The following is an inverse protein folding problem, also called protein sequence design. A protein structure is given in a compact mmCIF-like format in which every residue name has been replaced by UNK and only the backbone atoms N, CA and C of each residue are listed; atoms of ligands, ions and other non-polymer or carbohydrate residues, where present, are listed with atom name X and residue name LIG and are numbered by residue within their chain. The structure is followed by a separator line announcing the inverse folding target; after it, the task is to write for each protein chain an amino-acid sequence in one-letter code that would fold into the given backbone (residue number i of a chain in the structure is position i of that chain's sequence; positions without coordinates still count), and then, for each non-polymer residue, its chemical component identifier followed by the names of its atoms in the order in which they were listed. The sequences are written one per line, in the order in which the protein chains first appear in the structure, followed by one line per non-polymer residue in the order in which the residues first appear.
data_IF_869988627174
#
_entry.id   IF_869988627174
#
_cell.length_a   1.000
_cell.length_b   1.000
_cell.length_c   1.000
_cell.angle_alpha   90.00
_cell.angle_beta   90.00
_cell.angle_gamma   90.00
#
_symmetry.space_group_name_H-M   'P 1'
#
loop_
_entity.id
_entity.type
_entity.pdbx_description
1 polymer ?
#
# COMPACT_ATOMS: atom_id res chain seq x y z
N UNK A 1 25.80 30.71 -6.36
CA UNK A 1 27.10 30.43 -5.57
C UNK A 1 26.56 29.14 -4.80
N UNK A 2 26.12 28.16 -6.41
CA UNK A 2 25.32 27.44 -5.74
C UNK A 2 25.99 25.82 -6.02
N UNK A 3 26.25 25.41 -4.91
CA UNK A 3 26.81 23.85 -4.55
C UNK A 3 26.31 23.24 -3.72
N UNK A 4 26.24 22.25 -3.99
CA UNK A 4 25.58 20.64 -2.92
C UNK A 4 26.75 20.91 -1.66
N UNK A 5 27.84 21.72 -1.60
CA UNK A 5 28.97 21.40 0.07
C UNK A 5 28.31 22.77 0.18
N UNK A 6 27.81 23.98 -0.30
CA UNK A 6 27.38 25.00 0.18
C UNK A 6 25.71 24.51 0.77
N UNK A 7 25.40 24.30 0.38
CA UNK A 7 24.01 23.68 1.18
C UNK A 7 23.56 22.72 1.94
N UNK A 8 24.73 22.11 2.09
CA UNK A 8 24.99 20.73 3.24
C UNK A 8 25.31 21.91 4.48
N UNK A 9 25.97 22.49 3.94
CA UNK A 9 26.67 23.17 5.67
C UNK A 9 25.24 23.86 5.78
N UNK A 10 24.69 25.07 5.08
CA UNK A 10 23.37 25.82 5.30
C UNK A 10 22.29 24.49 6.08
N UNK A 11 22.22 23.06 5.59
CA UNK A 11 21.41 22.17 6.45
C UNK A 11 22.14 21.94 8.10
N UNK A 12 22.92 21.91 7.35
CA UNK A 12 23.84 21.63 8.81
C UNK A 12 23.98 22.94 10.06
N UNK A 13 23.88 24.21 9.56
CA UNK A 13 23.14 25.77 10.22
C UNK A 13 22.35 25.94 10.28
N UNK A 14 20.78 25.24 10.01
CA UNK A 14 19.64 26.00 9.78
C UNK A 14 18.96 24.87 9.94
N UNK A 15 19.24 23.55 10.91
CA UNK A 15 18.44 22.65 11.37
C UNK A 15 18.02 22.50 12.81
N UNK A 16 18.39 23.68 13.74
CA UNK A 16 18.52 23.69 14.88
C UNK A 16 17.12 23.29 15.78
N UNK A 17 16.41 24.78 14.95
CA UNK A 17 14.80 24.97 15.62
C UNK A 17 14.21 25.98 14.47
N UNK A 18 12.80 25.83 14.75
CA UNK A 18 11.60 26.13 14.14
C UNK A 18 11.90 27.05 13.35
N UNK A 19 12.60 28.58 13.34
CA UNK A 19 12.25 29.86 13.01
C UNK A 19 13.72 29.17 11.65
N UNK A 20 14.57 28.98 11.91
CA UNK A 20 15.66 28.36 11.08
C UNK A 20 15.40 27.45 10.29
N UNK A 21 14.64 26.65 10.25
CA UNK A 21 14.06 25.56 10.00
C UNK A 21 13.11 26.07 8.55
N UNK A 22 12.17 27.32 8.63
CA UNK A 22 11.81 27.97 8.13
C UNK A 22 12.33 28.90 7.12
N UNK A 23 13.30 29.05 7.14
CA UNK A 23 14.47 30.06 6.59
C UNK A 23 15.31 28.75 5.34
N UNK A 24 15.46 27.54 6.17
CA UNK A 24 16.20 26.18 5.17
C UNK A 24 15.14 26.08 4.21
N UNK A 25 13.84 25.98 4.72
CA UNK A 25 12.66 24.93 3.81
C UNK A 25 12.53 25.90 2.11
N UNK A 26 12.47 27.01 2.01
CA UNK A 26 12.40 27.79 0.70
C UNK A 26 13.95 27.73 0.16
N UNK A 27 15.02 27.67 0.69
CA UNK A 27 16.59 27.75 0.04
C UNK A 27 16.32 25.99 -0.79
N UNK A 28 16.16 25.17 0.25
CA UNK A 28 15.51 23.82 -0.07
C UNK A 28 15.13 23.81 -1.57
N UNK A 29 13.78 24.04 -1.65
CA UNK A 29 13.03 24.68 -2.49
C UNK A 29 13.59 24.94 -3.79
N UNK A 30 14.42 26.05 -3.76
CA UNK A 30 14.62 26.24 -4.81
C UNK A 30 16.13 25.93 -5.28
N UNK A 31 16.77 24.88 -4.25
CA UNK A 31 17.92 23.96 -4.88
C UNK A 31 17.32 22.62 -5.16
N UNK A 32 15.79 22.62 -5.58
CA UNK A 32 16.06 21.39 -6.37
C UNK A 32 15.98 20.54 -7.78
N UNK A 33 16.44 21.69 -8.18
CA UNK A 33 16.73 21.56 -9.37
C UNK A 33 18.39 20.63 -9.40
N UNK A 34 19.19 21.82 -9.17
CA UNK A 34 20.50 21.42 -8.36
C UNK A 34 21.16 20.25 -7.90
N UNK A 35 20.16 19.78 -6.98
CA UNK A 35 19.96 18.43 -6.18
C UNK A 35 19.47 17.42 -7.03
N UNK A 36 18.92 17.47 -8.24
CA UNK A 36 18.18 16.73 -9.51
C UNK A 36 19.41 16.32 -10.55
N UNK A 37 20.12 17.34 -10.63
CA UNK A 37 21.14 17.72 -11.70
C UNK A 37 22.61 16.65 -11.28
N UNK A 38 22.82 16.47 -9.84
CA UNK A 38 23.88 16.27 -9.50
C UNK A 38 23.46 14.83 -8.74
N UNK A 39 22.12 14.47 -8.95
CA UNK A 39 21.87 13.57 -8.22
C UNK A 39 23.03 12.41 -8.10
N UNK A 40 23.42 11.53 -8.24
CA UNK A 40 24.70 10.60 -8.30
C UNK A 40 25.86 11.14 -7.52
N UNK A 41 26.19 12.33 -7.20
CA UNK A 41 27.51 12.70 -6.34
C UNK A 41 26.39 12.69 -4.90
N UNK A 42 25.53 12.96 -4.62
CA UNK A 42 24.32 13.40 -3.20
C UNK A 42 25.28 12.29 -2.08
N UNK A 43 25.37 11.07 -2.79
CA UNK A 43 25.65 10.02 -1.49
C UNK A 43 26.69 10.26 -0.86
N UNK A 44 27.89 10.89 -0.74
CA UNK A 44 28.88 10.52 0.50
C UNK A 44 28.54 12.32 1.09
N UNK A 45 27.57 13.13 0.59
CA UNK A 45 26.66 14.61 1.28
C UNK A 45 25.77 13.75 2.55
N UNK A 46 25.06 12.69 1.98
CA UNK A 46 23.82 12.10 3.01
C UNK A 46 24.96 11.62 4.15
N UNK A 47 26.39 11.00 4.28
CA UNK A 47 26.84 10.73 5.11
C UNK A 47 27.48 11.74 6.30
N UNK A 48 27.55 13.00 5.66
CA UNK A 48 27.69 13.96 6.97
C UNK A 48 26.48 14.75 7.46
N UNK A 49 25.47 13.82 7.18
CA UNK A 49 24.18 14.68 7.76
C UNK A 49 23.34 13.51 8.83
N UNK A 50 23.14 14.00 9.97
CA UNK A 50 22.39 13.15 10.81
C UNK A 50 21.05 13.26 10.69
N UNK A 51 20.21 12.19 10.46
CA UNK A 51 18.95 12.08 10.06
C UNK A 51 18.01 12.98 11.02
N UNK A 52 18.12 12.63 12.57
CA UNK A 52 17.09 13.11 13.20
C UNK A 52 17.14 14.29 13.03
N UNK A 53 18.28 15.14 13.62
CA UNK A 53 18.39 16.66 13.34
C UNK A 53 18.32 17.27 12.03
N UNK A 54 19.02 16.41 10.83
CA UNK A 54 19.04 17.20 9.46
C UNK A 54 17.90 16.52 8.53
N UNK A 55 16.81 16.20 9.36
CA UNK A 55 15.76 15.35 8.62
C UNK A 55 15.18 15.96 7.00
N UNK A 56 14.69 17.50 7.41
CA UNK A 56 14.09 18.13 6.59
C UNK A 56 15.29 18.27 4.81
N UNK A 57 16.78 18.17 5.17
CA UNK A 57 17.60 18.64 4.53
C UNK A 57 18.07 16.98 3.77
N UNK A 58 18.34 16.27 4.25
CA UNK A 58 18.27 14.61 4.49
C UNK A 58 17.14 14.11 3.58
N UNK A 59 15.98 14.22 3.97
CA UNK A 59 15.46 14.01 2.96
C UNK A 59 15.29 14.44 1.34
N UNK A 60 15.40 15.75 1.03
CA UNK A 60 15.48 16.46 -0.03
C UNK A 60 16.65 15.70 -0.67
N UNK A 61 17.86 15.19 -0.15
CA UNK A 61 18.85 15.21 -0.96
C UNK A 61 18.91 13.28 -1.23
N UNK A 62 18.13 12.64 -0.16
CA UNK A 62 17.74 11.19 -0.39
C UNK A 62 16.88 11.21 -1.24
N UNK A 63 15.59 12.02 -1.54
CA UNK A 63 15.05 12.21 -2.04
C UNK A 63 15.41 12.17 -3.86
N UNK A 64 16.01 13.15 -4.16
CA UNK A 64 16.65 13.38 -5.04
C UNK A 64 18.20 12.53 -6.02
N UNK A 65 18.65 12.10 -4.68
CA UNK A 65 19.61 10.83 -4.46
C UNK A 65 18.90 9.67 -5.51
N UNK A 66 17.32 9.00 -5.35
CA UNK A 66 16.88 8.09 -5.33
C UNK A 66 15.83 8.20 -6.80
N UNK A 67 15.69 9.30 -7.07
CA UNK A 67 14.74 9.51 -8.32
C UNK A 67 15.24 9.12 -9.59
N UNK A 68 16.28 8.66 -9.45
CA UNK A 68 17.06 8.15 -11.19
C UNK A 68 17.26 6.66 -10.61
N UNK A 69 17.32 6.25 -11.81
CA UNK A 69 17.97 4.44 -12.01
C UNK A 69 18.76 3.90 -10.82
N UNK A 70 18.17 3.14 -9.89
CA UNK A 70 19.13 2.59 -9.20
C UNK A 70 20.02 1.62 -9.34
N UNK A 71 21.08 1.14 -9.73
CA UNK A 71 22.07 0.39 -10.02
C UNK A 71 21.73 -1.06 -8.67
N UNK A 72 22.53 -2.16 -8.99
CA UNK A 72 22.88 -3.21 -8.29
C UNK A 72 23.14 -2.95 -6.78
N UNK A 73 24.44 -2.12 -7.39
CA UNK A 73 25.63 -2.14 -6.62
C UNK A 73 25.37 -0.92 -5.39
N UNK A 74 24.31 0.34 -5.63
CA UNK A 74 23.62 0.68 -4.73
C UNK A 74 22.55 0.69 -4.09
N UNK A 75 21.92 -0.59 -4.47
CA UNK A 75 20.59 -0.48 -3.90
C UNK A 75 20.98 -1.22 -2.61
N UNK A 76 21.74 -1.93 -1.97
CA UNK A 76 22.21 -2.43 -0.97
C UNK A 76 21.97 -1.19 0.28
N UNK A 77 23.30 -0.44 -0.12
CA UNK A 77 23.30 1.02 0.56
C UNK A 77 22.29 1.47 0.58
N UNK A 78 21.54 2.19 -0.60
CA UNK A 78 20.32 3.05 -0.34
C UNK A 78 18.83 2.67 0.60
N UNK A 79 18.76 0.81 0.54
CA UNK A 79 17.77 0.39 1.29
C UNK A 79 18.48 0.71 3.05
N UNK A 80 19.65 0.35 3.20
CA UNK A 80 20.18 0.94 4.26
C UNK A 80 20.01 2.64 5.06
N UNK A 81 19.85 3.48 3.68
CA UNK A 81 19.66 4.99 4.15
C UNK A 81 18.41 5.13 4.14
N UNK A 82 17.54 4.91 3.69
CA UNK A 82 15.95 4.72 3.68
C UNK A 82 16.02 4.41 4.99
N UNK A 83 16.05 3.02 5.32
CA UNK A 83 15.77 2.33 6.65
C UNK A 83 16.23 3.20 7.85
N UNK A 84 17.08 3.39 7.78
CA UNK A 84 17.91 4.10 8.81
C UNK A 84 17.76 5.85 8.76
N UNK A 85 17.50 6.20 7.85
CA UNK A 85 16.16 7.65 8.02
C UNK A 85 14.89 7.48 8.43
N UNK A 86 13.82 6.87 7.37
CA UNK A 86 12.86 6.52 7.91
C UNK A 86 12.70 6.21 9.77
N UNK A 87 13.47 5.37 10.06
CA UNK A 87 13.22 5.43 11.77
C UNK A 87 13.63 6.48 12.38
N UNK A 88 14.71 7.14 11.97
CA UNK A 88 15.46 8.11 12.94
C UNK A 88 15.03 9.84 12.94
N UNK A 89 14.33 9.84 11.80
CA UNK A 89 13.50 10.99 11.12
C UNK A 89 12.46 11.71 12.07
N UNK A 90 12.96 13.21 12.33
CA UNK A 90 11.19 14.18 12.78
C UNK A 90 10.40 14.34 12.14
N UNK A 91 9.25 13.52 13.10
CA UNK A 91 7.93 13.61 12.20
C UNK A 91 7.69 15.41 11.72
N UNK A 92 7.98 16.39 12.43
CA UNK A 92 7.93 17.66 12.86
C UNK A 92 9.00 18.46 10.93
N UNK A 93 10.13 17.74 11.06
CA UNK A 93 10.86 18.36 9.59
C UNK A 93 10.18 17.69 8.25
N UNK A 94 9.46 16.17 8.47
CA UNK A 94 9.14 15.20 7.25
C UNK A 94 7.87 15.92 7.11
N UNK A 95 7.25 16.39 7.74
CA UNK A 95 5.16 17.14 7.92
C UNK A 95 5.37 18.39 6.46
N UNK A 96 6.97 18.79 7.04
CA UNK A 96 6.76 20.36 5.41
C UNK A 96 6.73 19.80 4.42
N UNK A 97 7.57 18.85 4.16
CA UNK A 97 7.85 17.96 2.66
C UNK A 97 6.99 16.31 2.53
N UNK A 98 5.65 16.66 2.88
CA UNK A 98 5.27 15.00 3.18
C UNK A 98 5.23 14.64 1.26
N UNK A 99 5.26 15.01 0.53
CA UNK A 99 5.25 14.73 -0.82
C UNK A 99 6.69 13.76 -1.03
N UNK A 100 7.77 14.74 -0.59
CA UNK A 100 8.92 14.07 -0.83
C UNK A 100 9.03 13.03 0.16
N UNK A 101 8.43 12.80 1.12
CA UNK A 101 8.56 11.89 2.22
C UNK A 101 7.88 10.65 1.83
N UNK A 102 6.41 10.77 1.06
CA UNK A 102 6.11 9.68 0.39
C UNK A 102 7.31 9.12 -0.46
N UNK A 103 7.52 9.98 -1.25
CA UNK A 103 7.92 9.68 -2.61
C UNK A 103 9.46 8.66 -1.81
N UNK A 104 9.75 8.89 -1.21
CA UNK A 104 11.18 7.96 -0.36
C UNK A 104 10.51 6.83 0.15
N UNK A 105 9.58 6.62 0.40
CA UNK A 105 8.78 5.72 1.58
C UNK A 105 8.44 4.66 -0.15
N UNK A 106 7.62 5.20 -1.05
CA UNK A 106 7.49 4.33 -2.32
C UNK A 106 8.83 3.73 -2.94
N UNK A 107 9.91 4.58 -2.87
CA UNK A 107 11.05 4.13 -3.65
C UNK A 107 11.97 2.86 -2.78
N UNK A 108 11.51 2.63 -1.18
CA UNK A 108 12.15 2.09 -0.19
C UNK A 108 10.61 0.75 -0.84
N UNK A 109 9.99 0.84 -0.73
CA UNK A 109 8.54 -0.32 -1.37
C UNK A 109 9.52 -1.00 -2.29
N UNK A 110 9.52 -0.06 -3.65
CA UNK A 110 10.04 -0.37 -4.89
C UNK A 110 11.09 -1.26 -4.63
N UNK A 111 12.12 -1.09 -4.18
CA UNK A 111 13.06 -1.74 -3.71
C UNK A 111 13.06 -3.06 -3.27
N UNK A 112 12.56 -3.19 -2.10
CA UNK A 112 12.22 -4.12 -1.04
C UNK A 112 11.89 -5.17 -2.15
N UNK A 113 10.57 -4.81 -2.74
CA UNK A 113 10.00 -5.77 -4.09
C UNK A 113 10.79 -6.47 -5.06
N UNK A 114 11.33 -5.03 -5.16
CA UNK A 114 12.14 -6.09 -6.66
C UNK A 114 13.49 -7.04 -6.17
N UNK A 115 13.66 -7.02 -4.85
CA UNK A 115 14.96 -7.67 -4.39
C UNK A 115 14.39 -9.12 -3.60
N UNK A 116 13.14 -8.93 -3.74
CA UNK A 116 11.72 -10.37 -3.26
C UNK A 116 12.14 -10.32 -1.45
N UNK A 117 12.19 -9.01 -0.96
CA UNK A 117 12.08 -9.12 0.92
C UNK A 117 11.30 -8.34 0.85
N UNK A 118 10.33 -8.35 0.68
CA UNK A 118 9.03 -7.14 1.45
C UNK A 118 9.04 -6.88 2.74
N UNK A 119 9.30 -8.09 3.58
CA UNK A 119 9.33 -7.91 4.92
C UNK A 119 10.24 -7.00 5.81
N UNK A 120 11.42 -6.69 4.98
CA UNK A 120 12.22 -5.68 5.38
C UNK A 120 11.55 -4.06 5.27
N UNK A 121 10.21 -3.73 4.44
CA UNK A 121 9.50 -2.59 4.14
C UNK A 121 8.94 -2.26 4.90
N UNK A 122 8.52 -3.84 6.06
CA UNK A 122 6.97 -3.66 7.13
C UNK A 122 7.28 -2.43 8.18
N UNK A 123 8.30 -3.15 9.26
CA UNK A 123 8.96 -2.18 10.31
C UNK A 123 8.56 -0.94 10.06
N UNK A 124 9.95 -0.44 9.00
CA UNK A 124 10.01 0.86 8.21
C UNK A 124 8.84 1.62 7.81
N UNK A 125 8.17 1.26 6.71
CA UNK A 125 6.72 1.81 6.71
C UNK A 125 5.24 2.14 7.45
N UNK A 126 5.08 1.22 8.73
CA UNK A 126 4.80 1.49 9.70
C UNK A 126 5.46 2.68 10.79
N UNK A 127 6.43 2.79 10.82
CA UNK A 127 7.24 4.11 11.58
C UNK A 127 6.67 5.07 10.73
N UNK A 128 6.83 5.17 8.98
CA UNK A 128 6.35 6.40 8.69
C UNK A 128 5.33 6.64 8.00
N UNK A 129 3.81 5.52 8.30
CA UNK A 129 2.67 5.89 8.74
C UNK A 129 2.59 7.15 9.80
N UNK A 130 3.33 6.26 11.11
CA UNK A 130 2.76 6.81 12.48
C UNK A 130 3.60 8.28 12.13
N UNK A 131 4.52 8.47 11.71
CA UNK A 131 5.08 9.92 11.36
C UNK A 131 4.23 10.93 10.58
N UNK A 132 4.32 10.03 10.14
CA UNK A 132 3.62 11.20 8.61
C UNK A 132 1.85 11.84 8.89
N UNK A 133 0.84 10.88 9.55
CA UNK A 133 -0.17 10.98 10.16
C UNK A 133 -0.21 12.15 11.31
N UNK A 134 -0.96 13.20 10.86
CA UNK A 134 -1.33 13.87 11.96
C UNK A 134 -2.61 13.26 12.85
N UNK A 135 -3.47 13.16 12.93
CA UNK A 135 -4.15 12.15 13.63
C UNK A 135 -4.31 10.86 13.75
N UNK A 136 -4.46 9.75 14.34
CA UNK A 136 -5.28 8.49 14.01
C UNK A 136 -6.19 7.87 12.91
N UNK A 137 -7.19 9.28 13.25
CA UNK A 137 -7.95 9.58 12.45
C UNK A 137 -8.12 9.66 10.75
N UNK A 138 -6.62 10.12 10.02
CA UNK A 138 -6.35 10.86 8.84
C UNK A 138 -5.62 9.68 7.79
N UNK A 139 -6.51 9.46 7.02
CA UNK A 139 -5.74 8.35 5.86
C UNK A 139 -4.69 8.83 5.23
N UNK A 140 -3.16 8.54 5.74
CA UNK A 140 -1.80 9.09 4.59
C UNK A 140 -1.96 7.59 3.62
N UNK A 141 -1.57 8.17 2.38
CA UNK A 141 -1.74 7.63 0.93
C UNK A 141 -0.32 6.33 1.43
N UNK A 142 0.44 6.40 2.48
CA UNK A 142 1.28 5.19 3.01
C UNK A 142 0.77 3.96 3.58
N UNK A 143 -0.55 4.23 4.57
CA UNK A 143 -1.10 3.36 4.42
C UNK A 143 -1.15 2.09 3.77
N UNK A 144 -1.60 2.40 2.68
CA UNK A 144 -1.87 1.40 1.41
C UNK A 144 -0.56 0.64 0.82
N UNK A 145 0.60 1.30 1.21
CA UNK A 145 1.31 0.88 0.83
C UNK A 145 2.20 0.32 1.72
N UNK A 146 2.14 0.27 2.98
CA UNK A 146 2.21 -0.89 3.77
C UNK A 146 1.41 -1.55 3.80
N UNK A 147 0.01 -1.76 3.80
CA UNK A 147 -0.72 -3.20 4.09
C UNK A 147 -0.08 -3.99 2.88
N UNK A 148 0.06 -3.17 1.74
CA UNK A 148 0.28 -4.19 0.42
C UNK A 148 1.40 -4.81 0.94
N UNK A 149 2.77 -4.52 1.69
CA UNK A 149 3.92 -5.04 2.04
C UNK A 149 3.20 -6.46 3.23
N UNK A 150 2.70 -5.73 4.07
CA UNK A 150 1.95 -7.10 5.07
C UNK A 150 1.55 -7.89 4.08
N UNK A 151 0.68 -7.71 3.13
CA UNK A 151 0.42 -8.84 2.33
C UNK A 151 1.22 -9.70 1.74
N UNK A 152 2.13 -9.22 0.67
CA UNK A 152 3.08 -9.56 0.30
C UNK A 152 3.97 -10.49 1.12
N UNK A 153 4.47 -9.73 2.51
CA UNK A 153 5.06 -10.68 3.21
C UNK A 153 4.62 -11.46 4.30
N UNK A 154 2.92 -11.91 3.79
CA UNK A 154 1.97 -12.85 4.77
C UNK A 154 2.05 -12.21 6.33
N UNK A 155 2.85 -10.95 6.66
CA UNK A 155 2.60 -10.47 7.96
C UNK A 155 1.29 -9.56 8.20
N UNK A 156 0.55 -10.06 8.47
CA UNK A 156 -1.25 -9.82 8.75
C UNK A 156 -1.28 -9.08 10.19
N UNK A 157 -0.88 -9.87 11.19
CA UNK A 157 -0.81 -9.39 12.04
C UNK A 157 -0.09 -7.74 12.48
N UNK A 158 0.68 -7.35 12.13
CA UNK A 158 1.57 -6.09 11.66
C UNK A 158 0.43 -5.18 11.09
N UNK A 159 -0.04 -5.75 9.89
CA UNK A 159 -1.79 -5.25 9.05
C UNK A 159 -2.24 -4.54 10.32
N UNK A 160 -3.18 -5.29 11.09
CA UNK A 160 -3.66 -5.06 12.18
C UNK A 160 -4.08 -4.14 13.06
N UNK A 161 -2.38 -3.92 13.50
CA UNK A 161 -2.18 -2.62 13.84
C UNK A 161 -2.59 -1.43 13.92
N UNK A 162 -2.82 -1.02 12.22
CA UNK A 162 -3.19 0.13 11.18
C UNK A 162 -4.69 -0.18 11.24
N UNK A 163 -5.40 -1.28 10.76
CA UNK A 163 -6.73 -1.88 10.21
C UNK A 163 -7.94 -1.51 11.66
N UNK A 164 -7.31 -1.83 12.80
CA UNK A 164 -7.77 -1.07 14.14
C UNK A 164 -8.16 -0.03 14.50
N UNK A 165 -7.38 0.59 13.55
CA UNK A 165 -7.37 2.29 13.99
C UNK A 165 -8.86 3.06 12.72
N UNK A 166 -9.36 3.61 13.70
CA UNK A 166 -10.84 4.51 13.10
C UNK A 166 -10.24 5.55 12.18
N UNK A 167 -10.58 4.87 11.39
CA UNK A 167 -9.97 6.41 10.10
C UNK A 167 -12.28 6.84 9.99
N UNK A 168 -11.56 8.12 9.46
CA UNK A 168 -12.82 9.36 9.49
C UNK A 168 -12.54 10.40 8.27
N UNK A 169 -11.11 10.59 8.45
CA UNK A 169 -10.40 11.38 7.46
C UNK A 169 -9.56 11.12 5.98
N UNK A 170 -9.96 11.75 4.80
CA UNK A 170 -9.59 10.98 3.67
C UNK A 170 -9.50 12.30 2.55
N UNK A 171 -8.46 12.25 2.07
CA UNK A 171 -7.91 13.32 1.04
C UNK A 171 -8.14 12.52 0.05
N UNK A 172 -8.08 11.57 -0.71
CA UNK A 172 -8.02 10.72 -2.17
C UNK A 172 -8.82 9.99 -1.56
N UNK A 173 -9.94 9.35 -2.83
CA UNK A 173 -10.63 8.76 -3.14
C UNK A 173 -9.60 7.08 -3.09
N UNK A 174 -8.63 7.32 -4.11
CA UNK A 174 -7.94 6.40 -4.49
C UNK A 174 -7.42 5.28 -3.31
N UNK A 175 -6.99 6.32 -2.44
CA UNK A 175 -6.44 5.81 -1.19
C UNK A 175 -7.20 4.72 -0.51
N UNK A 176 -8.59 5.04 0.10
CA UNK A 176 -9.34 4.54 0.81
C UNK A 176 -9.53 3.56 0.10
N UNK A 177 -10.09 3.36 -1.26
CA UNK A 177 -10.54 2.26 -2.17
C UNK A 177 -9.27 0.94 -1.57
N UNK A 178 -7.43 1.14 -1.99
CA UNK A 178 -6.80 0.17 -1.71
C UNK A 178 -6.43 0.07 0.00
N UNK A 179 -7.02 1.21 0.99
CA UNK A 179 -6.83 0.37 2.01
C UNK A 179 -7.79 -0.25 2.54
N UNK A 180 -8.80 -0.20 1.94
CA UNK A 180 -10.04 -1.14 2.17
C UNK A 180 -10.07 -2.42 1.81
N UNK A 181 -9.68 -2.48 0.38
CA UNK A 181 -9.05 -3.86 -0.33
C UNK A 181 -8.23 -4.09 0.10
N UNK A 182 -7.16 -3.85 0.67
CA UNK A 182 -6.14 -4.74 0.84
C UNK A 182 -6.34 -4.80 2.55
N UNK A 183 -6.51 -4.30 3.42
CA UNK A 183 -7.68 -4.71 4.92
C UNK A 183 -8.67 -5.52 4.80
N UNK A 184 -9.31 -5.82 3.87
CA UNK A 184 -10.18 -6.57 3.36
C UNK A 184 -9.44 -8.41 3.23
N UNK A 185 -8.52 -8.20 2.54
CA UNK A 185 -7.46 -9.20 1.85
C UNK A 185 -6.75 -9.86 3.00
N UNK A 186 -6.29 -8.85 4.13
CA UNK A 186 -5.51 -9.48 5.58
C UNK A 186 -6.74 -10.20 6.12
N UNK A 187 -7.78 -8.97 6.71
CA UNK A 187 -8.62 -9.76 7.59
C UNK A 187 -9.30 -11.32 6.86
N UNK A 188 -9.37 -11.28 5.71
CA UNK A 188 -9.32 -12.84 4.79
C UNK A 188 -8.89 -13.95 5.46
N UNK A 189 -7.09 -13.45 5.18
CA UNK A 189 -6.10 -14.28 5.32
C UNK A 189 -6.01 -14.25 7.15
N UNK A 190 -6.67 -13.83 7.86
CA UNK A 190 -7.04 -14.19 9.20
C UNK A 190 -8.25 -14.57 9.32
N UNK A 191 -8.73 -15.03 8.69
CA UNK A 191 -10.40 -16.08 8.89
C UNK A 191 -11.83 -14.89 9.46
N UNK A 192 -11.13 -13.80 9.65
CA UNK A 192 -11.83 -12.09 9.85
C UNK A 192 -12.65 -11.97 8.97
N UNK A 193 -13.81 -12.77 8.73
CA UNK A 193 -14.70 -12.46 7.60
C UNK A 193 -15.89 -11.09 8.11
N UNK A 194 -16.23 -11.26 8.78
CA UNK A 194 -17.21 -9.80 9.40
C UNK A 194 -16.60 -8.72 9.01
N UNK A 195 -15.14 -8.15 9.48
CA UNK A 195 -14.86 -7.18 9.61
C UNK A 195 -14.19 -7.53 7.76
N UNK A 196 -13.79 -8.46 7.40
CA UNK A 196 -13.12 -8.57 5.94
C UNK A 196 -14.44 -8.10 5.23
N UNK A 197 -15.86 -7.99 5.03
CA UNK A 197 -16.85 -7.81 4.69
C UNK A 197 -17.15 -6.06 4.63
N UNK A 198 -17.01 -5.94 6.04
CA UNK A 198 -17.29 -4.30 5.97
C UNK A 198 -15.92 -3.86 5.19
N UNK A 199 -14.97 -4.50 5.37
CA UNK A 199 -14.13 -2.97 4.57
C UNK A 199 -13.98 -3.44 3.10
N UNK A 200 -14.34 -4.72 2.27
CA UNK A 200 -14.94 -4.83 0.91
C UNK A 200 -16.43 -3.87 1.10
N UNK A 201 -17.05 -4.10 1.20
CA UNK A 201 -18.43 -3.10 1.66
C UNK A 201 -18.12 -1.62 0.96
N UNK A 202 -16.85 -1.51 2.20
CA UNK A 202 -16.63 0.15 1.95
C UNK A 202 -15.96 0.81 1.11
N UNK A 203 -15.37 -0.25 0.03
CA UNK A 203 -14.84 0.00 -1.50
C UNK A 203 -16.23 -0.20 -2.51
N UNK A 204 -17.27 -0.90 -2.22
CA UNK A 204 -18.07 -0.86 -3.17
C UNK A 204 -19.32 -0.09 -3.03
N UNK A 205 -19.67 0.38 -1.89
CA UNK A 205 -20.29 2.09 -1.84
C UNK A 205 -19.94 3.24 -1.47
N UNK A 206 -18.20 3.12 -1.90
CA UNK A 206 -17.46 4.52 -1.61
C UNK A 206 -17.96 5.22 -2.64
N UNK A 207 -17.97 6.48 -3.02
CA UNK A 207 -18.61 7.52 -4.04
C UNK A 207 -17.61 7.44 -5.34
N UNK A 208 -18.50 6.64 -6.56
CA UNK A 208 -17.20 6.90 -7.79
C UNK A 208 -18.15 7.18 -9.00
N UNK A 209 -17.03 8.02 -9.69
CA UNK A 209 -17.67 8.74 -10.82
C UNK A 209 -17.39 7.81 -12.13
N UNK A 210 -16.59 7.00 -12.15
CA UNK A 210 -16.20 5.59 -13.07
C UNK A 210 -15.45 4.11 -12.19
N UNK A 211 -15.68 3.32 -12.66
CA UNK A 211 -15.55 2.23 -12.30
C UNK A 211 -13.93 1.82 -12.52
N UNK A 212 -13.26 1.39 -11.24
CA UNK A 212 -12.05 1.24 -11.33
C UNK A 212 -11.98 -0.41 -11.19
N UNK A 213 -10.76 -0.81 -11.24
CA UNK A 213 -10.07 -2.05 -11.66
C UNK A 213 -10.16 -2.89 -9.58
N UNK A 214 -10.09 -1.79 -8.91
CA UNK A 214 -9.75 -2.01 -7.34
C UNK A 214 -10.85 -2.32 -6.72
N UNK A 215 -12.56 -1.79 -7.74
CA UNK A 215 -14.28 -1.61 -6.48
C UNK A 215 -13.99 -3.29 -7.42
N UNK A 216 -13.83 -3.59 -9.01
CA UNK A 216 -13.80 -4.67 -9.25
C UNK A 216 -13.59 -5.85 -8.69
N UNK A 217 -12.54 -6.01 -8.62
CA UNK A 217 -11.45 -7.28 -7.50
C UNK A 217 -12.22 -6.86 -5.95
N UNK A 218 -12.36 -6.13 -5.58
CA UNK A 218 -12.98 -5.75 -4.36
C UNK A 218 -14.28 -6.73 -3.93
N UNK A 219 -15.24 -6.40 -5.54
CA UNK A 219 -16.61 -6.88 -5.24
C UNK A 219 -16.86 -8.17 -5.54
N UNK A 220 -15.92 -8.69 -6.56
CA UNK A 220 -15.51 -10.46 -6.89
C UNK A 220 -15.46 -10.77 -4.94
N UNK A 221 -14.24 -10.30 -4.80
CA UNK A 221 -13.62 -11.05 -3.22
C UNK A 221 -15.16 -10.91 -2.52
N UNK A 222 -16.30 -9.39 -2.59
CA UNK A 222 -16.99 -9.33 -1.49
C UNK A 222 -18.33 -10.44 -1.39
N UNK A 223 -18.64 -10.60 -2.62
CA UNK A 223 -19.32 -12.24 -3.09
C UNK A 223 -18.80 -13.06 -2.32
N UNK A 224 -17.65 -13.47 -2.77
CA UNK A 224 -17.22 -15.43 -2.57
C UNK A 224 -17.00 -15.04 -0.98
N UNK A 225 -16.67 -14.01 0.15
CA UNK A 225 -16.62 -13.78 1.47
C UNK A 225 -18.01 -13.96 2.13
N UNK A 226 -19.06 -13.36 1.21
CA UNK A 226 -20.69 -13.20 1.46
C UNK A 226 -21.28 -14.41 1.39
N UNK A 227 -20.61 -15.41 0.18
CA UNK A 227 -21.79 -16.72 0.36
C UNK A 227 -20.73 -17.87 1.38
N UNK A 228 -19.55 -17.40 1.41
CA UNK A 228 -19.03 -18.22 2.68
C UNK A 228 -18.92 -18.31 3.88
N UNK A 229 -19.39 -16.84 4.45
CA UNK A 229 -20.06 -16.34 5.80
C UNK A 229 -21.55 -16.27 6.11
N UNK A 230 -21.70 -15.62 5.20
CA UNK A 230 -23.54 -15.87 5.01
C UNK A 230 -24.04 -16.75 4.21
N UNK A 231 -24.00 -17.52 3.71
CA UNK A 231 -24.27 -18.60 2.55
C UNK A 231 -25.15 -17.81 1.72
N UNK A 232 -25.45 -16.53 1.35
CA UNK A 232 -26.38 -15.87 0.37
C UNK A 232 -25.07 -14.27 0.54
N UNK A 233 -25.54 -13.33 -1.03
CA UNK A 233 -25.04 -12.42 -1.34
C UNK A 233 -25.94 -11.24 -1.35
N UNK A 234 -25.23 -10.33 0.08
CA UNK A 234 -26.44 -8.95 0.66
C UNK A 234 -26.35 -8.10 -0.64
N UNK A 235 -28.32 -7.35 -0.70
CA UNK A 235 -28.66 -6.71 -1.97
C UNK A 235 -27.49 -5.36 -1.59
N UNK A 236 -27.37 -4.58 -2.54
CA UNK A 236 -26.39 -3.08 -2.84
C UNK A 236 -27.20 -2.17 -1.81
N UNK A 237 -26.62 -1.71 -0.90
CA UNK A 237 -27.38 -0.60 -0.41
C UNK A 237 -27.75 0.60 -1.04
N UNK A 238 -29.20 1.02 -0.69
CA UNK A 238 -30.01 2.05 -1.56
C UNK A 238 -29.20 3.32 -1.66
N UNK A 239 -27.90 3.56 -0.61
CA UNK A 239 -27.36 4.98 -1.21
C UNK A 239 -25.44 4.64 -1.79
N UNK A 240 -25.57 3.01 -2.29
CA UNK A 240 -24.99 3.42 -3.31
C UNK A 240 -24.87 3.35 -4.46
N UNK A 241 -23.76 3.93 -5.49
CA UNK A 241 -23.83 5.02 -6.71
C UNK A 241 -24.45 4.31 -7.98
N UNK A 242 -24.85 4.99 -8.26
CA UNK A 242 -25.95 4.29 -9.36
C UNK A 242 -24.87 3.41 -10.79
N UNK A 243 -23.72 4.29 -10.65
CA UNK A 243 -22.15 3.91 -11.42
C UNK A 243 -21.63 2.11 -10.83
N UNK A 244 -21.49 1.90 -9.64
CA UNK A 244 -21.19 0.70 -8.89
C UNK A 244 -22.47 0.46 -9.24
N UNK A 245 -23.83 0.24 -9.06
CA UNK A 245 -25.04 -0.75 -8.98
C UNK A 245 -24.83 -1.40 -10.51
N UNK A 246 -25.09 -0.56 -11.39
CA UNK A 246 -25.30 -1.09 -13.12
C UNK A 246 -23.95 -2.10 -13.13
N UNK A 247 -22.75 -1.57 -12.73
CA UNK A 247 -21.32 -1.97 -13.90
C UNK A 247 -21.06 -3.28 -12.86
N UNK A 248 -21.05 -3.44 -11.06
CA UNK A 248 -20.74 -3.87 -10.08
C UNK A 248 -21.82 -5.54 -10.54
N UNK A 249 -23.08 -4.95 -10.43
CA UNK A 249 -24.58 -6.23 -10.48
C UNK A 249 -23.70 -7.12 -11.46
N UNK A 250 -23.24 -6.80 -13.02
CA UNK A 250 -23.30 -7.73 -13.62
C UNK A 250 -21.98 -8.97 -13.62
N UNK A 251 -20.98 -8.56 -12.42
CA UNK A 251 -20.23 -9.10 -12.17
C UNK A 251 -20.83 -10.19 -10.58
N UNK A 252 -21.69 -9.96 -10.23
CA UNK A 252 -22.28 -10.83 -9.20
C UNK A 252 -23.22 -11.89 -9.66
N UNK A 253 -23.96 -11.47 -11.32
CA UNK A 253 -24.37 -12.57 -11.93
C UNK A 253 -23.30 -13.66 -12.29
N UNK A 254 -22.70 -13.42 -12.62
CA UNK A 254 -21.15 -14.65 -13.37
C UNK A 254 -21.09 -15.63 -12.36
N UNK A 255 -20.42 -14.77 -11.25
CA UNK A 255 -20.09 -15.40 -9.98
C UNK A 255 -21.04 -16.15 -9.14
N UNK A 256 -22.34 -15.39 -9.30
CA UNK A 256 -23.35 -16.15 -8.03
C UNK A 256 -23.64 -17.28 -8.89
N UNK A 257 -23.72 -17.77 -10.35
CA UNK A 257 -23.69 -18.90 -10.82
C UNK A 257 -22.51 -19.84 -10.55
N UNK A 258 -21.62 -19.40 -11.42
CA UNK A 258 -20.03 -20.15 -11.04
C UNK A 258 -20.27 -20.71 -9.50
N UNK A 259 -20.18 -19.59 -8.37
CA UNK A 259 -20.21 -20.19 -7.37
C UNK A 259 -21.07 -21.03 -6.73
N UNK A 260 -22.55 -21.03 -7.21
CA UNK A 260 -23.74 -22.04 -6.57
C UNK A 260 -22.98 -23.25 -7.53
N UNK A 261 -22.99 -23.48 -8.37
CA UNK A 261 -22.00 -24.35 -9.30
C UNK A 261 -21.46 -25.04 -8.55
N UNK A 262 -19.90 -24.41 -7.84
CA UNK A 262 -18.97 -24.93 -6.91
C UNK A 262 -19.52 -25.32 -5.59
N UNK A 263 -20.25 -24.38 -5.36
CA UNK A 263 -21.18 -25.34 -3.51
C UNK A 263 -22.17 -26.15 -4.05
N UNK A 264 -22.87 -26.47 -4.83
CA UNK A 264 -23.20 -27.70 -5.02
C UNK A 264 -22.68 -29.01 -5.76
N UNK A 265 -21.43 -28.79 -6.06
CA UNK A 265 -20.24 -29.75 -6.42
C UNK A 265 -19.55 -30.32 -5.36
N UNK A 266 -19.83 -29.30 -3.91
CA UNK A 266 -19.19 -30.01 -2.65
C UNK A 266 -20.05 -30.95 -1.97
N UNK A 267 -20.95 -31.44 -2.89
CA UNK A 267 -21.48 -32.26 -1.95
C UNK A 267 -21.00 -33.97 -2.43
N UNK A 268 -20.05 -34.21 -3.27
CA UNK A 268 -19.34 -35.02 -4.01
C UNK A 268 -17.74 -35.00 -4.04
N UNK A 269 -17.36 -35.35 -3.25
CA UNK A 269 -16.03 -36.05 -3.33
C UNK A 269 -14.58 -35.35 -3.59
N UNK A 270 -13.95 -35.48 -2.42
CA UNK A 270 -12.46 -34.93 -2.49
C UNK A 270 -11.79 -35.41 -3.52
N UNK A 271 -11.08 -34.75 -4.29
CA UNK A 271 -9.83 -35.06 -4.90
C UNK A 271 -9.57 -33.88 -6.17
N UNK A 272 -8.49 -33.26 -6.18
CA UNK A 272 -7.99 -32.52 -7.69
C UNK A 272 -7.92 -30.77 -6.93
N UNK A 273 -7.33 -30.68 -5.85
CA UNK A 273 -7.04 -29.23 -5.13
C UNK A 273 -5.08 -29.05 -5.18
N UNK A 274 -4.18 -29.73 -5.95
CA UNK A 274 -2.67 -29.73 -6.01
C UNK A 274 -2.42 -29.27 -6.96
N UNK A 275 -2.79 -29.96 -8.38
CA UNK A 275 -1.70 -29.59 -9.27
C UNK A 275 -1.71 -28.29 -10.38
N UNK A 276 -2.24 -27.22 -10.10
CA UNK A 276 -2.66 -26.11 -10.96
C UNK A 276 -2.37 -25.22 -11.20
N UNK A 277 -2.12 -24.44 -9.52
CA UNK A 277 -1.75 -23.28 -9.34
C UNK A 277 -0.86 -22.76 -8.15
N UNK A 278 0.12 -22.64 -8.83
CA UNK A 278 1.54 -22.15 -8.54
C UNK A 278 1.41 -20.54 -8.25
N UNK A 279 1.76 -20.08 -7.02
CA UNK A 279 2.01 -18.64 -6.82
C UNK A 279 3.05 -18.21 -7.68
N UNK A 280 2.10 -17.10 -8.37
CA UNK A 280 3.44 -16.53 -9.64
C UNK A 280 3.21 -15.02 -8.87
N UNK A 281 4.84 -14.09 -8.82
CA UNK A 281 4.61 -12.96 -7.82
C UNK A 281 4.30 -12.01 -8.85
N UNK A 282 3.71 -12.53 -10.40
CA UNK A 282 3.68 -11.64 -11.77
C UNK A 282 1.92 -11.17 -11.43
N UNK A 283 1.31 -12.08 -11.02
CA UNK A 283 -0.28 -11.60 -10.47
C UNK A 283 -0.61 -9.95 -9.86
N UNK A 284 0.41 -9.80 -8.52
CA UNK A 284 0.00 -8.79 -7.90
C UNK A 284 0.52 -7.59 -8.86
N UNK A 285 1.43 -7.34 -9.57
CA UNK A 285 1.86 -6.44 -10.14
C UNK A 285 0.60 -6.42 -11.55
N UNK A 286 0.11 -7.35 -11.91
CA UNK A 286 -0.16 -6.81 -13.60
C UNK A 286 -1.51 -6.33 -13.90
N UNK A 287 -2.20 -5.46 -12.76
CA UNK A 287 -3.79 -5.57 -13.16
C UNK A 287 -4.10 -3.99 -12.63
N UNK A 288 -3.15 -3.33 -13.40
CA UNK A 288 -3.20 -1.59 -13.00
C UNK A 288 -3.14 -1.26 -14.54
N UNK A 289 -2.78 -1.71 -15.34
CA UNK A 289 -2.34 -1.55 -17.17
C UNK A 289 -3.45 -1.86 -17.97
N UNK A 290 -4.16 -3.08 -17.92
CA UNK A 290 -4.68 -3.51 -19.32
C UNK A 290 -6.00 -4.91 -18.75
N UNK A 291 -6.87 -4.90 -19.43
CA UNK A 291 -7.60 -5.38 -19.80
C UNK A 291 -7.19 -7.00 -20.04
N UNK A 292 -7.64 -8.23 -18.73
CA UNK A 292 -7.43 -9.03 -18.52
C UNK A 292 -9.10 -9.97 -18.54
N UNK A 293 -9.33 -10.58 -19.31
CA UNK A 293 -10.42 -10.98 -19.25
C UNK A 293 -10.92 -12.29 -18.22
N UNK A 294 -12.34 -12.68 -17.80
CA UNK A 294 -12.72 -13.98 -16.84
C UNK A 294 -12.06 -14.34 -16.55
N UNK A 295 -10.93 -15.34 -16.96
CA UNK A 295 -10.38 -16.73 -16.60
C UNK A 295 -9.33 -16.72 -15.23
N UNK A 296 -9.95 -15.59 -14.04
CA UNK A 296 -8.70 -15.84 -13.32
C UNK A 296 -9.76 -16.28 -11.86
N UNK A 297 -11.17 -16.08 -11.96
CA UNK A 297 -11.88 -16.21 -10.89
C UNK A 297 -11.91 -17.76 -10.42
N UNK A 298 -11.95 -18.43 -11.05
CA UNK A 298 -12.04 -19.52 -10.42
C UNK A 298 -10.82 -20.57 -9.91
N UNK A 299 -9.41 -19.80 -10.40
CA UNK A 299 -8.30 -19.98 -9.66
C UNK A 299 -8.17 -19.91 -8.71
N UNK A 300 -8.99 -18.39 -7.95
CA UNK A 300 -8.82 -17.74 -7.11
C UNK A 300 -9.78 -18.64 -5.89
N UNK A 301 -10.77 -18.74 -6.25
CA UNK A 301 -11.96 -19.62 -5.87
C UNK A 301 -11.11 -20.99 -5.72
N UNK A 302 -10.87 -21.51 -6.34
CA UNK A 302 -10.08 -22.96 -5.78
C UNK A 302 -9.10 -22.58 -4.57
N UNK A 303 -7.78 -22.13 -5.04
CA UNK A 303 -7.01 -22.00 -4.08
C UNK A 303 -7.74 -21.27 -2.81
N UNK A 304 -8.80 -19.99 -2.69
CA UNK A 304 -9.36 -20.62 -1.81
C UNK A 304 -10.03 -21.43 -0.81
N UNK A 305 -10.41 -22.11 -1.52
CA UNK A 305 -10.96 -23.80 -1.23
C UNK A 305 -9.87 -24.70 -0.78
N UNK A 306 -9.08 -24.69 -1.62
CA UNK A 306 -7.82 -25.65 -1.19
C UNK A 306 -7.08 -25.44 -0.24
N UNK A 307 -6.57 -24.12 0.68
CA UNK A 307 -6.41 -23.61 1.49
C UNK A 307 -7.12 -23.40 3.15
N UNK A 308 -8.36 -23.15 2.50
CA UNK A 308 -9.61 -22.64 3.93
C UNK A 308 -10.29 -23.82 3.39
N UNK A 309 -10.74 -24.55 3.64
CA UNK A 309 -11.70 -25.90 3.67
C UNK A 309 -12.71 -25.79 4.87
N UNK A 310 -13.75 -26.16 4.94
CA UNK A 310 -15.09 -25.90 5.13
C UNK A 310 -14.90 -25.42 7.16
N UNK A 311 -15.55 -24.53 7.13
CA UNK A 311 -16.20 -24.45 8.65
C UNK A 311 -17.82 -24.12 8.43
N UNK A 312 -17.58 -25.77 8.50
CA UNK A 312 -19.02 -26.25 8.90
C UNK A 312 -18.23 -27.14 9.64
N UNK A 313 -18.78 -27.22 10.93
CA UNK A 313 -18.47 -28.66 11.58
C UNK A 313 -18.55 -27.42 13.35
N UNK A 314 -19.55 -27.83 14.20
CA UNK A 314 -19.69 -26.98 15.34
C UNK A 314 -20.18 -26.04 15.98
#
# INVERSE_FOLDING_TARGET
MDTVEALTAHIQGLSGNFEEIAHLHPLLKLSEELLRMQASRLAPFLDLLDPAKHSLGYLYLLEAYSSGPITREQASALLISFVGFINSCSAEQIRLAPDKFISVCKRLKDQVLQHKVPIQGVAPLRTAVRKLQISSEHLTTLHSEFLLLCLLSKCYKAGLNILDDDIFEVDQPRDLFLYCYYGGMIYIGLKRFPKALECLHNVVTAPMSAINAISIEAYKKYILVSLIHLGQVPPFPKYTSATAQRNLKNYAQVLGEEAKVVMEQRVGGDTVLNDVFGLSPSVMYFNIGRKAGFHNAIEELVWFAANFGPVLGA
#
